data_IF_638404550209
#
_entry.id   IF_638404550209
#
_cell.length_a   1.000
_cell.length_b   1.000
_cell.length_c   1.000
_cell.angle_alpha   90.00
_cell.angle_beta   90.00
_cell.angle_gamma   90.00
#
_symmetry.space_group_name_H-M   'P 1'
#
loop_
_entity.id
_entity.type
_entity.pdbx_description
1 polymer ?
#
# COMPACT_ATOMS: atom_id res chain seq x y z
N UNK A 1 -10.22 -2.84 -13.08
CA UNK A 1 -8.69 -2.54 -12.15
C UNK A 1 -8.18 -3.39 -11.81
N UNK A 2 -6.83 -4.02 -10.92
CA UNK A 2 -6.17 -4.98 -10.17
C UNK A 2 -5.41 -3.74 -9.33
N UNK A 3 -5.19 -4.76 -8.18
CA UNK A 3 -4.96 -4.05 -7.13
C UNK A 3 -3.77 -4.82 -6.38
N UNK A 4 -2.24 -4.99 -6.65
CA UNK A 4 -1.54 -5.81 -6.30
C UNK A 4 -0.58 -5.30 -5.01
N UNK A 5 -0.98 -5.81 -4.03
CA UNK A 5 -0.13 -5.70 -2.81
C UNK A 5 1.37 -6.50 -2.83
N UNK A 6 1.68 -5.86 -2.19
CA UNK A 6 3.84 -6.21 -2.08
C UNK A 6 3.74 -7.32 -0.59
N UNK A 7 3.77 -7.97 -0.47
CA UNK A 7 3.83 -8.92 0.80
C UNK A 7 4.94 -8.90 1.67
N UNK A 8 5.86 -8.60 2.13
CA UNK A 8 7.36 -8.34 2.92
C UNK A 8 6.86 -10.04 3.97
N UNK A 9 8.28 -10.77 3.34
CA UNK A 9 8.45 -12.15 3.82
C UNK A 9 8.44 -12.62 5.14
N UNK A 10 8.85 -11.08 5.75
CA UNK A 10 8.83 -11.56 7.49
C UNK A 10 8.66 -10.01 8.03
N UNK A 11 7.59 -10.03 8.71
CA UNK A 11 7.04 -9.30 9.75
C UNK A 11 7.69 -8.65 10.40
N UNK A 12 9.03 -9.72 11.05
CA UNK A 12 9.07 -9.18 12.33
C UNK A 12 10.90 -9.10 12.24
N UNK A 13 11.34 -9.13 10.84
CA UNK A 13 12.60 -8.74 11.02
C UNK A 13 12.99 -7.39 9.99
N UNK A 14 13.55 -6.55 11.25
CA UNK A 14 13.45 -4.87 10.26
C UNK A 14 14.35 -5.05 9.41
N UNK A 15 15.20 -6.25 8.40
CA UNK A 15 16.11 -6.08 7.27
C UNK A 15 14.85 -6.52 6.06
N UNK A 16 14.40 -4.91 5.77
CA UNK A 16 13.42 -4.99 4.22
C UNK A 16 14.35 -5.55 3.06
N UNK A 17 14.47 -6.97 2.81
CA UNK A 17 15.00 -7.62 1.81
C UNK A 17 13.49 -8.36 1.16
N UNK A 18 13.31 -6.70 0.41
CA UNK A 18 12.29 -7.03 -0.78
C UNK A 18 12.37 -7.76 -1.90
N UNK A 19 13.36 -8.26 -2.20
CA UNK A 19 13.73 -9.54 -3.25
C UNK A 19 12.98 -10.54 -3.16
N UNK A 20 12.44 -11.18 -2.36
CA UNK A 20 11.24 -12.66 -2.28
C UNK A 20 10.31 -12.15 -1.63
N UNK A 21 9.65 -10.76 -1.89
CA UNK A 21 8.41 -10.56 -1.35
C UNK A 21 7.49 -11.11 -2.26
N UNK A 22 6.18 -11.87 -1.83
CA UNK A 22 4.82 -12.19 -2.02
C UNK A 22 3.68 -11.47 -2.92
N UNK A 23 2.98 -11.64 -3.56
CA UNK A 23 2.27 -10.76 -4.26
C UNK A 23 0.60 -11.34 -3.79
N UNK A 24 -0.06 -10.92 -3.34
CA UNK A 24 -1.39 -10.69 -3.19
C UNK A 24 -2.20 -9.35 -4.29
N UNK A 25 -3.26 -9.91 -4.86
CA UNK A 25 -4.01 -9.59 -5.89
C UNK A 25 -5.27 -9.23 -5.37
N UNK A 26 -5.51 -7.79 -4.73
CA UNK A 26 -6.70 -7.31 -4.71
C UNK A 26 -8.03 -7.04 -5.17
N UNK A 27 -8.99 -7.21 -5.31
CA UNK A 27 -10.17 -6.32 -5.85
C UNK A 27 -10.49 -4.72 -6.06
N UNK A 28 -10.76 -4.42 -6.89
CA UNK A 28 -11.07 -3.12 -7.48
C UNK A 28 -11.84 -1.93 -6.32
N UNK A 29 -12.93 -3.37 -5.52
CA UNK A 29 -14.12 -2.47 -4.92
C UNK A 29 -13.15 -2.00 -3.43
N UNK A 30 -12.02 -2.82 -3.12
CA UNK A 30 -11.16 -1.71 -2.02
C UNK A 30 -10.77 -0.80 -1.97
N UNK A 31 -10.45 -0.50 -3.25
CA UNK A 31 -10.20 1.12 -2.73
C UNK A 31 -11.38 2.07 -3.01
N UNK A 32 -11.56 2.59 -1.87
CA UNK A 32 -11.96 3.88 -0.68
C UNK A 32 -12.18 4.89 -2.19
N UNK A 33 -13.48 5.47 -1.73
CA UNK A 33 -13.65 6.57 -2.87
C UNK A 33 -13.15 7.52 -2.04
N UNK A 34 -12.02 8.60 -2.46
CA UNK A 34 -11.82 9.51 -1.94
C UNK A 34 -12.78 10.95 -1.11
N UNK A 35 -12.22 11.19 -0.05
CA UNK A 35 -13.18 12.00 1.05
C UNK A 35 -14.14 11.33 2.09
N UNK A 36 -14.24 9.78 1.59
CA UNK A 36 -15.31 9.03 2.31
C UNK A 36 -14.64 8.54 3.75
N UNK A 37 -15.36 8.70 4.50
CA UNK A 37 -14.80 7.98 5.87
C UNK A 37 -15.01 6.53 5.74
N UNK A 38 -13.41 5.72 6.32
CA UNK A 38 -13.71 4.53 5.98
C UNK A 38 -14.41 3.90 7.23
N UNK A 39 -15.07 3.05 6.97
CA UNK A 39 -15.49 2.13 8.24
C UNK A 39 -15.12 0.57 8.17
N UNK A 40 -14.58 0.31 9.86
CA UNK A 40 -14.14 -1.09 10.29
C UNK A 40 -15.37 -2.12 9.92
N UNK A 41 -15.38 -2.54 9.46
CA UNK A 41 -15.99 -3.82 9.32
C UNK A 41 -16.29 -4.90 10.41
N UNK A 42 -17.33 -5.35 10.89
CA UNK A 42 -17.93 -6.07 11.43
C UNK A 42 -17.65 -7.47 11.80
N UNK A 43 -16.79 -7.95 11.26
CA UNK A 43 -15.99 -8.79 11.18
C UNK A 43 -14.50 -9.18 11.56
N UNK A 44 -14.25 -8.15 12.20
CA UNK A 44 -12.87 -7.87 12.94
C UNK A 44 -13.03 -6.67 13.87
N UNK A 45 -12.14 -7.81 14.89
CA UNK A 45 -12.02 -6.86 16.57
C UNK A 45 -10.37 -5.99 16.14
N UNK A 46 -9.84 -6.57 15.34
CA UNK A 46 -8.39 -5.90 15.41
C UNK A 46 -7.95 -5.21 13.67
N UNK A 47 -8.80 -3.81 13.71
CA UNK A 47 -8.17 -3.25 12.40
C UNK A 47 -6.83 -2.83 12.34
N UNK A 48 -5.94 -2.98 11.43
CA UNK A 48 -4.54 -2.41 11.56
C UNK A 48 -4.65 -2.13 10.06
N UNK A 49 -3.88 -0.43 10.29
CA UNK A 49 -3.52 0.64 9.21
C UNK A 49 -2.16 0.06 9.32
N UNK A 50 -1.80 -0.01 7.33
CA UNK A 50 -0.15 -0.43 6.96
C UNK A 50 -0.12 0.90 6.05
N UNK A 51 1.11 1.88 6.15
CA UNK A 51 1.44 2.79 5.41
C UNK A 51 2.44 2.52 3.79
N UNK A 52 1.29 2.35 2.87
CA UNK A 52 2.35 2.46 2.25
C UNK A 52 2.88 3.58 0.73
N UNK A 53 3.34 3.08 -0.19
CA UNK A 53 3.49 4.25 -1.36
C UNK A 53 3.03 3.14 -2.34
N UNK A 54 2.56 4.41 -3.15
CA UNK A 54 1.27 3.65 -4.03
C UNK A 54 2.00 3.97 -5.66
N UNK A 55 1.91 3.28 -6.42
CA UNK A 55 2.31 3.46 -8.38
C UNK A 55 0.86 2.89 -9.18
N UNK A 56 0.51 4.18 -10.02
CA UNK A 56 -0.20 3.47 -10.70
C UNK A 56 0.31 3.36 -11.87
N UNK A 57 -0.39 2.06 -12.75
CA UNK A 57 0.11 1.19 -14.12
C UNK A 57 -0.29 2.42 -15.05
N UNK A 58 1.03 3.05 -15.89
CA UNK A 58 -0.12 3.87 -16.73
C UNK A 58 0.07 3.26 -18.51
N UNK A 59 0.30 1.95 -18.81
CA UNK A 59 0.25 0.92 -19.51
C UNK A 59 0.31 -0.51 -19.61
N UNK A 60 -0.55 -0.28 -21.36
CA UNK A 60 -0.64 -2.15 -20.86
C UNK A 60 0.46 -2.87 -21.16
N UNK A 61 0.54 -4.21 -20.49
CA UNK A 61 2.39 -4.64 -20.48
C UNK A 61 2.04 -5.85 -20.10
N UNK A 62 2.91 -6.94 -20.35
CA UNK A 62 3.08 -8.39 -20.02
C UNK A 62 4.42 -8.79 -20.59
N UNK A 63 5.07 -9.69 -19.19
CA UNK A 63 6.52 -10.11 -19.20
C UNK A 63 7.92 -8.76 -19.36
N UNK A 64 7.20 -7.92 -18.57
CA UNK A 64 8.07 -6.93 -18.88
C UNK A 64 9.66 -6.66 -18.28
N UNK A 65 10.24 -6.77 -19.37
CA UNK A 65 11.87 -6.72 -18.31
C UNK A 65 12.11 -5.85 -17.74
N UNK A 66 12.81 -5.52 -16.58
CA UNK A 66 13.06 -5.11 -15.59
C UNK A 66 13.63 -3.58 -15.56
N UNK A 67 14.51 -3.62 -16.64
CA UNK A 67 15.13 -2.30 -17.70
C UNK A 67 14.35 -1.50 -18.24
N UNK A 68 13.11 -2.24 -18.11
CA UNK A 68 12.02 -1.15 -18.80
C UNK A 68 11.09 -0.50 -17.92
N UNK A 69 10.86 -1.29 -16.83
CA UNK A 69 9.43 -1.48 -16.22
C UNK A 69 9.25 0.47 -15.59
N UNK A 70 10.26 0.80 -15.34
CA UNK A 70 9.93 2.23 -14.84
C UNK A 70 9.25 3.19 -16.01
N UNK A 71 9.04 2.52 -17.01
CA UNK A 71 8.26 3.38 -18.45
C UNK A 71 6.38 2.45 -18.34
N UNK A 72 6.35 1.73 -17.34
CA UNK A 72 4.84 1.81 -17.23
C UNK A 72 4.36 2.31 -15.54
N UNK A 73 5.02 3.10 -15.35
CA UNK A 73 4.47 4.00 -13.88
C UNK A 73 5.31 4.99 -14.22
N UNK A 74 4.64 6.18 -13.20
CA UNK A 74 5.44 7.37 -13.55
C UNK A 74 5.87 7.59 -12.06
N UNK A 75 7.05 7.72 -11.86
CA UNK A 75 7.91 7.94 -10.25
C UNK A 75 7.58 9.15 -9.58
N UNK A 76 7.19 10.38 -10.16
CA UNK A 76 6.48 11.92 -9.88
C UNK A 76 5.27 11.52 -9.31
N UNK A 77 4.21 10.83 -9.76
CA UNK A 77 2.82 10.21 -9.21
C UNK A 77 2.61 9.51 -8.16
N UNK A 78 3.88 8.91 -8.01
CA UNK A 78 3.40 8.08 -6.85
C UNK A 78 3.57 8.56 -5.90
N UNK A 79 2.43 8.24 -4.71
CA UNK A 79 1.62 8.82 -3.65
C UNK A 79 1.99 7.85 -1.62
N UNK A 80 1.38 8.69 -1.24
CA UNK A 80 0.84 8.12 0.06
C UNK A 80 0.25 7.24 0.04
N UNK A 81 -0.21 5.90 0.82
CA UNK A 81 -1.80 5.53 0.35
C UNK A 81 -1.57 4.56 2.06
N UNK A 82 -2.91 4.18 2.91
CA UNK A 82 -2.70 3.24 3.80
C UNK A 82 -3.87 1.55 3.49
N UNK A 83 -3.32 0.53 3.98
CA UNK A 83 -4.11 -0.23 3.71
C UNK A 83 -4.19 -0.92 4.37
N UNK A 84 -5.71 -1.09 5.10
CA UNK A 84 -6.53 -1.80 6.30
C UNK A 84 -6.32 -3.54 6.26
N UNK A 85 -6.34 -3.97 7.27
CA UNK A 85 -6.02 -5.38 7.03
C UNK A 85 -6.82 -5.72 8.85
N UNK A 86 -7.82 -7.27 8.22
CA UNK A 86 -8.48 -7.50 9.31
C UNK A 86 -7.38 -8.55 10.28
N UNK A 87 -6.42 -8.08 11.05
CA UNK A 87 -5.41 -8.63 12.02
C UNK A 87 -5.84 -10.25 12.35
N UNK A 88 -6.95 -9.77 13.20
CA UNK A 88 -7.35 -11.18 13.89
C UNK A 88 -8.02 -12.19 12.61
N UNK A 89 -8.75 -11.73 12.02
CA UNK A 89 -8.91 -12.19 11.18
C UNK A 89 -7.84 -13.71 9.76
N UNK A 90 -6.76 -12.16 9.70
CA UNK A 90 -5.67 -12.76 9.29
C UNK A 90 -4.77 -13.58 9.79
N UNK A 91 -5.04 -13.71 10.89
CA UNK A 91 -3.93 -14.80 11.76
C UNK A 91 -4.61 -16.06 11.99
N UNK A 92 -5.99 -15.85 11.83
CA UNK A 92 -7.11 -17.33 12.05
C UNK A 92 -6.88 -17.46 10.65
N UNK A 93 -6.84 -17.06 9.28
CA UNK A 93 -6.45 -18.07 8.21
C UNK A 93 -5.34 -18.59 8.23
N UNK A 94 -3.99 -17.46 8.51
CA UNK A 94 -2.92 -18.05 8.52
C UNK A 94 -2.73 -19.74 9.36
N UNK A 95 -2.91 -19.49 10.47
CA UNK A 95 -3.10 -20.88 11.72
C UNK A 95 -3.61 -21.78 10.81
N UNK A 96 -4.79 -21.60 10.02
CA UNK A 96 -5.77 -22.61 9.24
C UNK A 96 -5.34 -22.82 7.73
N UNK A 97 -3.81 -22.77 7.84
CA UNK A 97 -3.49 -22.69 6.21
C UNK A 97 -4.40 -22.40 4.89
N UNK A 98 -5.79 -21.52 4.77
CA UNK A 98 -6.80 -20.71 4.57
C UNK A 98 -6.20 -20.05 3.59
N UNK A 99 -6.51 -19.16 2.37
CA UNK A 99 -6.31 -17.85 1.76
C UNK A 99 -6.81 -16.79 2.94
N UNK A 100 -6.27 -16.26 2.31
CA UNK A 100 -6.45 -14.54 3.70
C UNK A 100 -6.96 -13.51 2.85
N UNK A 101 -7.25 -13.56 1.59
CA UNK A 101 -7.46 -11.94 0.71
C UNK A 101 -8.96 -11.60 1.34
N UNK A 102 -9.57 -12.72 2.17
CA UNK A 102 -10.98 -11.80 2.89
C UNK A 102 -10.46 -10.66 4.01
N UNK A 103 -9.21 -10.96 4.68
CA UNK A 103 -8.78 -10.55 5.30
C UNK A 103 -8.06 -9.23 4.82
N UNK A 104 -7.46 -8.72 3.97
CA UNK A 104 -6.81 -7.89 3.20
C UNK A 104 -7.36 -6.96 2.33
N UNK A 105 -8.00 -7.77 1.47
CA UNK A 105 -9.12 -7.24 0.31
C UNK A 105 -10.33 -7.04 0.27
N UNK A 106 -10.94 -6.73 1.33
CA UNK A 106 -12.49 -6.26 1.67
C UNK A 106 -12.50 -5.14 1.66
N UNK A 107 -13.87 -4.77 1.00
CA UNK A 107 -14.36 -3.04 0.28
C UNK A 107 -13.77 -2.03 1.19
N UNK A 108 -13.18 -0.96 0.31
CA UNK A 108 -12.87 0.32 1.13
C UNK A 108 -11.14 -0.14 1.93
N UNK A 109 -10.81 -1.74 1.59
CA UNK A 109 -9.54 -1.72 2.64
C UNK A 109 -7.87 -0.32 2.10
N UNK A 110 -8.45 -0.18 0.68
CA UNK A 110 -7.46 0.93 0.42
C UNK A 110 -8.09 2.07 0.16
N UNK A 111 -6.78 3.26 1.02
CA UNK A 111 -6.77 4.64 0.36
C UNK A 111 -5.61 5.21 0.14
N UNK A 112 -5.73 5.33 -1.11
CA UNK A 112 -4.76 6.48 -1.81
C UNK A 112 -4.69 8.03 -2.24
N UNK A 113 -3.62 8.56 -1.63
CA UNK A 113 -3.41 10.24 -1.48
C UNK A 113 -3.90 10.34 -3.43
N UNK A 114 -4.59 10.10 -4.02
CA UNK A 114 -4.90 10.51 -5.29
C UNK A 114 -4.86 12.18 -5.87
N UNK A 115 -3.94 12.60 -6.22
CA UNK A 115 -4.36 14.18 -6.46
C UNK A 115 -3.06 15.11 -7.10
N UNK A 116 -2.57 16.00 -7.44
CA UNK A 116 -1.80 16.87 -8.09
C UNK A 116 -0.50 16.84 -7.35
N UNK A 117 -0.48 16.20 -5.99
CA UNK A 117 0.78 16.35 -5.64
C UNK A 117 2.20 15.63 -5.93
N UNK A 118 3.31 16.01 -6.35
CA UNK A 118 4.22 15.33 -7.20
C UNK A 118 5.19 14.42 -6.18
N UNK A 119 5.32 13.48 -6.12
CA UNK A 119 6.69 12.74 -5.16
C UNK A 119 7.56 13.85 -5.36
N UNK A 120 8.35 14.42 -4.37
CA UNK A 120 9.51 15.09 -4.44
C UNK A 120 10.57 13.97 -4.88
N UNK A 121 11.41 15.03 -5.82
CA UNK A 121 12.63 14.37 -6.39
C UNK A 121 13.77 13.83 -5.25
N UNK A 122 13.54 15.02 -3.92
CA UNK A 122 14.94 13.93 -2.96
C UNK A 122 14.40 12.58 -2.90
N UNK A 123 15.79 12.25 -2.37
CA UNK A 123 16.09 10.65 -1.91
C UNK A 123 15.26 10.08 -1.12
N UNK A 124 16.11 10.76 0.23
CA UNK A 124 15.98 10.13 1.80
C UNK A 124 14.11 11.61 1.48
N UNK A 125 13.04 10.21 2.13
CA UNK A 125 11.75 11.05 2.07
C UNK A 125 11.53 10.49 3.49
N UNK A 126 10.19 11.11 4.47
CA UNK A 126 10.14 11.40 5.08
C UNK A 126 8.49 11.21 5.22
N UNK A 127 7.77 9.73 5.47
CA UNK A 127 6.59 9.23 5.79
C UNK A 127 6.14 9.54 6.78
N UNK A 128 5.03 9.52 7.03
CA UNK A 128 4.11 9.88 8.76
C UNK A 128 2.47 9.16 8.38
N UNK A 129 2.67 8.79 9.46
CA UNK A 129 1.09 8.24 9.72
C UNK A 129 0.84 8.75 10.89
N UNK A 130 -0.33 9.69 10.78
CA UNK A 130 -0.86 10.55 12.08
C UNK A 130 -2.25 9.82 12.34
N UNK A 131 -2.07 9.24 13.72
CA UNK A 131 -3.99 9.10 14.48
C UNK A 131 -3.72 9.67 15.28
N UNK A 132 -5.27 10.37 15.33
CA UNK A 132 -5.45 11.72 16.60
C UNK A 132 -3.98 12.57 16.67
N UNK A 133 -3.36 11.99 17.91
CA UNK A 133 -2.19 12.94 18.67
C UNK A 133 -0.73 11.75 18.48
N UNK A 134 -0.98 10.37 17.88
CA UNK A 134 -0.21 9.97 17.63
C UNK A 134 0.52 10.17 16.00
N UNK A 135 1.64 9.75 16.16
CA UNK A 135 3.00 10.23 15.18
C UNK A 135 3.69 8.97 15.18
N UNK A 136 3.45 7.92 13.85
CA UNK A 136 4.40 7.11 13.44
C UNK A 136 5.37 7.85 12.06
N UNK A 137 6.64 7.79 12.53
CA UNK A 137 7.44 8.33 11.03
C UNK A 137 8.42 7.06 10.41
N UNK A 138 8.62 7.00 9.31
CA UNK A 138 9.97 6.19 8.93
C UNK A 138 10.09 6.79 7.64
N UNK A 139 11.79 6.91 7.59
CA UNK A 139 12.94 7.53 5.80
C UNK A 139 12.41 6.30 4.73
N UNK A 140 12.39 6.77 4.22
CA UNK A 140 13.00 5.70 3.02
C UNK A 140 13.40 6.71 1.58
N UNK A 141 14.39 5.82 0.92
CA UNK A 141 14.78 6.20 -0.48
C UNK A 141 14.05 5.99 -1.73
N UNK A 142 13.82 6.98 -2.17
CA UNK A 142 12.82 6.99 -3.66
C UNK A 142 13.59 6.17 -4.62
N UNK A 143 15.12 6.49 -4.33
CA UNK A 143 15.75 5.41 -5.36
C UNK A 143 15.22 4.26 -5.07
N UNK A 144 16.14 3.82 -4.33
CA UNK A 144 15.31 2.33 -3.80
C UNK A 144 14.23 1.72 -3.89
N UNK A 145 13.02 2.38 -3.63
CA UNK A 145 11.76 2.02 -3.84
C UNK A 145 11.28 1.78 -5.16
N UNK A 146 11.88 2.79 -6.52
CA UNK A 146 11.87 2.82 -7.72
C UNK A 146 12.61 1.14 -7.91
N UNK A 147 13.30 1.27 -7.88
CA UNK A 147 14.17 -0.33 -8.25
C UNK A 147 13.45 -1.18 -7.81
N UNK A 148 12.83 -1.68 -6.65
CA UNK A 148 12.02 -2.14 -5.98
C UNK A 148 10.24 -2.32 -6.90
N UNK A 149 9.71 -1.07 -7.37
CA UNK A 149 8.86 -1.15 -8.18
C UNK A 149 9.17 -1.45 -9.56
N UNK A 150 10.18 -1.46 -9.95
CA UNK A 150 10.56 -2.16 -11.49
C UNK A 150 10.85 -3.61 -11.19
N UNK A 151 11.48 -4.49 -10.25
CA UNK A 151 11.58 -5.52 -10.13
C UNK A 151 10.14 -6.31 -10.03
N UNK A 152 9.42 -5.55 -8.96
CA UNK A 152 7.94 -5.80 -8.95
C UNK A 152 7.22 -6.32 -9.99
N UNK A 153 7.39 -4.95 -10.55
CA UNK A 153 6.54 -4.98 -11.94
C UNK A 153 7.03 -6.01 -13.04
N UNK A 154 8.29 -6.32 -13.06
CA UNK A 154 8.67 -7.63 -14.01
C UNK A 154 8.15 -9.05 -13.61
N UNK A 155 8.27 -9.24 -12.09
CA UNK A 155 7.59 -10.30 -11.54
C UNK A 155 6.40 -10.47 -11.55
N UNK A 156 5.49 -9.49 -11.36
CA UNK A 156 4.08 -9.87 -11.90
C UNK A 156 3.85 -9.50 -12.74
N UNK A 157 4.03 -9.50 -13.76
CA UNK A 157 4.12 -9.08 -15.40
C UNK A 157 4.10 -10.19 -15.90
N UNK A 158 4.64 -11.62 -15.24
CA UNK A 158 5.27 -12.52 -16.19
C UNK A 158 3.78 -13.77 -15.61
N UNK A 159 3.46 -13.57 -14.48
CA UNK A 159 1.84 -14.06 -14.16
C UNK A 159 0.36 -13.20 -14.70
N UNK A 160 0.93 -11.80 -14.76
CA UNK A 160 -0.52 -10.86 -15.17
C UNK A 160 -0.59 -9.99 -16.22
N UNK A 161 -1.29 -9.77 -17.18
CA UNK A 161 -1.01 -8.75 -17.85
C UNK A 161 -1.68 -7.68 -16.99
N UNK A 162 -0.91 -6.45 -17.12
CA UNK A 162 -0.96 -5.19 -16.48
C UNK A 162 -1.53 -4.38 -17.66
N UNK A 163 -2.50 -3.28 -16.96
CA UNK A 163 -3.32 -2.34 -17.49
C UNK A 163 -3.43 -1.33 -16.97
N UNK A 164 -3.30 -0.22 -17.99
CA UNK A 164 -3.75 0.49 -17.34
C UNK A 164 -4.78 1.27 -16.08
N UNK A 165 -4.09 1.92 -15.52
CA UNK A 165 -5.08 2.35 -14.25
C UNK A 165 -4.91 1.12 -13.04
N UNK A 166 -4.16 -0.25 -13.53
CA UNK A 166 -3.41 -0.89 -11.99
C UNK A 166 -3.25 -0.34 -11.20
N UNK A 167 -3.03 -0.57 -9.76
CA UNK A 167 -2.37 -0.18 -8.51
C UNK A 167 -1.80 -1.19 -8.01
N UNK A 168 -0.43 -0.61 -7.76
CA UNK A 168 0.60 -1.58 -6.96
C UNK A 168 1.12 -0.56 -5.58
N UNK A 169 0.74 -1.73 -4.19
CA UNK A 169 0.93 -1.32 -3.00
C UNK A 169 2.23 -1.39 -2.83
N UNK A 170 3.19 -0.56 -2.47
CA UNK A 170 4.54 -1.25 -1.33
C UNK A 170 4.06 -0.71 0.09
N UNK A 171 4.39 -1.94 0.92
CA UNK A 171 4.32 -1.29 2.02
C UNK A 171 5.27 -0.17 2.73
N UNK A 172 5.61 0.82 3.63
CA UNK A 172 6.58 0.71 4.22
C UNK A 172 6.87 0.29 5.51
N UNK A 173 8.51 0.09 5.46
CA UNK A 173 8.46 -0.24 7.33
C UNK A 173 8.67 0.44 8.28
N UNK A 174 7.29 0.37 8.77
CA UNK A 174 6.55 0.82 9.84
C UNK A 174 5.81 0.18 10.71
N UNK A 175 6.02 0.21 11.63
CA UNK A 175 4.32 -0.55 12.63
C UNK A 175 3.44 -0.55 12.18
N UNK A 176 2.50 -1.20 11.86
CA UNK A 176 1.12 -1.45 11.87
C UNK A 176 0.36 -0.48 13.16
N UNK A 177 -0.45 0.79 12.74
CA UNK A 177 -1.18 0.96 13.70
C UNK A 177 -2.60 0.76 13.50
N UNK A 178 -3.49 0.56 14.91
CA UNK A 178 -4.39 -0.45 15.07
C UNK A 178 -5.24 1.28 15.11
N UNK A 179 -6.37 0.71 14.48
CA UNK A 179 -7.47 1.97 14.25
C UNK A 179 -9.25 1.55 14.81
N UNK A 180 -9.46 2.52 15.26
CA UNK A 180 -11.16 2.39 16.14
C UNK A 180 -11.78 3.52 15.38
N UNK A 181 -13.40 3.24 15.89
CA UNK A 181 -14.19 4.17 15.42
C UNK A 181 -14.28 5.72 16.41
N UNK A 182 -14.10 6.61 15.61
CA UNK A 182 -14.12 7.72 15.45
C UNK A 182 -12.52 8.36 15.89
N UNK A 183 -11.53 7.61 15.28
CA UNK A 183 -9.71 8.24 14.53
C UNK A 183 -9.94 9.12 13.85
N UNK A 184 -9.67 9.70 13.60
CA UNK A 184 -8.66 10.55 12.84
C UNK A 184 -7.72 10.41 11.99
N UNK A 185 -7.36 9.92 10.72
CA UNK A 185 -5.92 9.35 10.07
C UNK A 185 -5.32 10.66 9.27
N UNK A 186 -4.10 10.76 8.79
CA UNK A 186 -3.91 11.93 8.39
C UNK A 186 -2.46 11.00 7.71
N UNK A 187 -2.46 11.46 6.33
CA UNK A 187 -0.53 10.79 5.82
C UNK A 187 -0.23 12.06 5.20
N UNK A 188 1.10 11.70 5.74
CA UNK A 188 1.93 13.19 5.45
C UNK A 188 2.78 12.49 4.65
N UNK A 189 3.61 13.74 3.68
CA UNK A 189 5.00 13.43 2.95
C UNK A 189 5.80 14.58 3.35
N UNK A 190 6.85 14.35 3.85
CA UNK A 190 7.61 15.91 3.91
C UNK A 190 7.04 16.93 4.91
N UNK A 191 6.33 16.30 5.94
CA UNK A 191 5.36 16.81 6.83
C UNK A 191 4.09 17.72 6.33
N UNK A 192 3.79 17.46 4.71
CA UNK A 192 2.83 17.63 4.06
C UNK A 192 1.90 16.77 3.88
N UNK A 193 0.29 17.21 4.61
CA UNK A 193 -0.73 15.87 4.57
C UNK A 193 -1.01 15.89 2.98
N UNK A 194 -0.97 14.66 2.74
CA UNK A 194 -1.94 14.21 1.20
C UNK A 194 -2.92 13.65 1.89
N UNK A 195 -3.13 12.71 2.49
CA UNK A 195 -4.75 12.63 2.25
C UNK A 195 -4.73 12.14 4.08
N UNK A 196 -6.04 12.74 4.23
CA UNK A 196 -6.94 12.66 5.87
C UNK A 196 -8.54 12.35 6.01
N UNK A 197 -8.81 11.39 6.67
CA UNK A 197 -10.01 10.94 6.47
C UNK A 197 -10.80 10.50 8.07
N UNK A 198 -11.99 10.42 7.99
CA UNK A 198 -12.43 10.04 9.59
C UNK A 198 -12.68 8.12 9.52
N UNK A 199 -12.15 7.57 10.45
CA UNK A 199 -13.16 6.50 10.57
C UNK A 199 -14.05 6.02 11.52
N UNK A 200 -15.20 5.04 11.16
CA UNK A 200 -16.33 5.00 11.45
C UNK A 200 -16.77 3.41 11.69
#
# INVERSE_FOLDING_TARGET
MKIFRFLPNNINTGATLYKDMGVATIPDTALLIQKRPFFIPDFTQQCMAQLCVCARINRLGRSINERFAQRYYNANEMCLGVHFIAQDLLKELQCNNKPWDLAIGFDNAVAVAEGKQTMPMSDSLKATVVLNDMSHTTMFSRNLLCNEFDHQIAQISQHYTMKQGDLLLMPLNIELVEVHIDDHICLMLNDQSQLAFNIK
#
